data_IF_764955897541
#
_entry.id   IF_764955897541
#
_cell.length_a   1.000
_cell.length_b   1.000
_cell.length_c   1.000
_cell.angle_alpha   90.00
_cell.angle_beta   90.00
_cell.angle_gamma   90.00
#
_symmetry.space_group_name_H-M   'P 1'
#
loop_
_entity.id
_entity.type
_entity.pdbx_description
1 polymer ?
#
# COMPACT_ATOMS: atom_id res chain seq x y z
N UNK A 1 8.40 -4.99 -5.20
CA UNK A 1 7.32 -4.90 -4.17
C UNK A 1 6.11 -5.04 -4.23
N UNK A 2 5.14 -5.17 -3.45
CA UNK A 2 4.38 -5.48 -3.45
C UNK A 2 3.33 -5.77 -2.27
N UNK A 3 1.77 -5.68 -2.37
CA UNK A 3 0.80 -5.46 -0.97
C UNK A 3 -0.22 -6.34 -1.15
N UNK A 4 -1.04 -6.84 -0.66
CA UNK A 4 -2.57 -7.19 -0.42
C UNK A 4 -3.35 -6.78 0.57
N UNK A 5 -4.85 -6.81 -0.23
CA UNK A 5 -5.76 -6.42 0.91
C UNK A 5 -7.07 -6.88 0.58
N UNK A 6 -7.95 -6.77 0.91
CA UNK A 6 -9.52 -7.43 0.67
C UNK A 6 -10.17 -6.06 0.14
N UNK A 7 -11.61 -6.16 -0.82
CA UNK A 7 -12.09 -4.53 -1.25
C UNK A 7 -13.29 -5.22 0.34
N UNK A 8 -13.34 -3.55 0.64
CA UNK A 8 -14.03 -3.67 2.25
C UNK A 8 -15.78 -3.33 1.54
N UNK A 9 -16.19 -3.36 0.18
CA UNK A 9 -17.22 -3.33 -0.04
C UNK A 9 -17.28 -3.69 -2.14
N UNK A 10 -18.63 -4.16 -2.05
CA UNK A 10 -18.99 -4.45 -3.07
C UNK A 10 -18.92 -3.52 -3.92
N UNK A 11 -18.69 -3.66 -5.37
CA UNK A 11 -18.70 -2.45 -6.04
C UNK A 11 -18.32 -2.40 -8.04
N UNK A 12 -18.48 -1.55 -8.83
CA UNK A 12 -18.05 -1.47 -9.94
C UNK A 12 -16.89 -0.46 -10.09
N UNK A 13 -15.43 -0.81 -10.43
CA UNK A 13 -14.52 0.09 -10.65
C UNK A 13 -14.62 0.90 -11.68
N UNK A 14 -15.07 1.92 -11.37
CA UNK A 14 -15.19 3.34 -12.16
C UNK A 14 -13.70 3.66 -12.83
N UNK A 15 -12.74 3.88 -11.72
CA UNK A 15 -11.39 4.62 -12.12
C UNK A 15 -10.18 3.92 -11.05
N UNK A 16 -9.17 3.50 -11.37
CA UNK A 16 -8.41 3.24 -10.83
C UNK A 16 -7.13 4.00 -11.52
N UNK A 17 -6.23 5.03 -10.20
CA UNK A 17 -5.43 5.69 -10.61
C UNK A 17 -4.35 5.34 -9.76
N UNK A 18 -3.06 5.25 -9.85
CA UNK A 18 -1.62 5.13 -9.56
C UNK A 18 -0.79 6.25 -9.16
N UNK A 19 -0.56 6.66 -7.97
CA UNK A 19 0.48 7.60 -7.54
C UNK A 19 1.66 6.90 -7.46
N UNK A 20 2.99 7.50 -8.04
CA UNK A 20 4.34 6.48 -7.97
C UNK A 20 5.14 7.95 -8.02
N UNK A 21 6.36 7.67 -8.00
CA UNK A 21 7.63 8.79 -8.00
C UNK A 21 8.51 7.87 -9.46
N UNK A 22 7.84 8.61 -10.63
CA UNK A 22 8.41 7.80 -11.92
C UNK A 22 10.18 7.78 -11.95
N UNK A 23 11.10 8.44 -11.16
CA UNK A 23 12.33 8.77 -11.00
C UNK A 23 12.72 6.80 -10.77
N UNK A 24 12.00 6.40 -9.94
CA UNK A 24 11.96 4.84 -9.79
C UNK A 24 11.09 4.42 -9.81
N UNK A 25 10.50 4.32 -10.56
CA UNK A 25 9.42 3.80 -11.03
C UNK A 25 9.15 3.10 -12.26
N UNK A 26 8.60 1.67 -12.33
CA UNK A 26 8.90 1.38 -14.02
C UNK A 26 7.84 0.57 -14.03
N UNK A 27 6.93 -0.05 -13.82
CA UNK A 27 5.94 -1.10 -13.88
C UNK A 27 4.82 -1.33 -13.02
N UNK A 28 3.52 -1.04 -12.51
CA UNK A 28 2.69 -1.52 -11.47
C UNK A 28 1.65 -2.71 -11.80
N UNK A 29 1.19 -3.41 -11.48
CA UNK A 29 0.04 -4.24 -11.63
C UNK A 29 -1.11 -4.20 -10.41
N UNK A 30 -2.54 -3.94 -10.38
CA UNK A 30 -3.46 -4.14 -9.84
C UNK A 30 -4.08 -5.39 -10.46
N UNK A 31 -3.61 -6.30 -9.48
CA UNK A 31 -4.70 -7.77 -9.79
C UNK A 31 -5.59 -8.20 -8.77
N UNK A 32 -6.72 -8.47 -9.26
CA UNK A 32 -8.23 -9.53 -8.33
C UNK A 32 -7.69 -10.38 -8.10
N UNK A 33 -6.57 -10.93 -7.02
CA UNK A 33 -5.97 -12.14 -7.11
C UNK A 33 -5.43 -11.76 -5.70
N UNK A 34 -5.36 -13.15 -5.23
CA UNK A 34 -4.50 -13.71 -4.07
C UNK A 34 -3.19 -13.53 -4.15
N UNK A 35 -2.30 -13.20 -2.94
CA UNK A 35 -0.92 -13.57 -3.26
C UNK A 35 -0.36 -15.12 -3.77
N UNK A 36 -1.15 -15.87 -3.19
CA UNK A 36 -0.94 -17.81 -3.91
C UNK A 36 -1.11 -17.56 -5.34
N UNK A 37 -2.42 -16.92 -5.55
CA UNK A 37 -2.39 -17.19 -7.00
C UNK A 37 -1.82 -16.47 -8.08
N UNK A 38 -0.40 -15.75 -7.32
CA UNK A 38 0.39 -14.80 -8.21
C UNK A 38 1.71 -15.72 -7.63
N UNK A 39 2.07 -16.78 -7.18
CA UNK A 39 3.26 -17.53 -6.58
C UNK A 39 3.67 -16.26 -5.77
N UNK A 40 3.34 -15.37 -4.77
CA UNK A 40 3.85 -14.31 -3.74
C UNK A 40 3.89 -14.98 -2.89
N UNK A 41 2.96 -16.35 -2.15
CA UNK A 41 3.14 -16.56 -0.95
C UNK A 41 4.38 -17.24 -0.36
N UNK A 42 5.46 -17.65 -1.54
CA UNK A 42 6.44 -18.27 -0.93
C UNK A 42 7.22 -17.00 -0.05
N UNK A 43 8.28 -17.30 1.01
CA UNK A 43 8.95 -16.48 1.51
C UNK A 43 9.85 -15.52 1.35
N UNK A 44 10.40 -16.21 0.17
CA UNK A 44 11.37 -15.95 -1.23
C UNK A 44 10.95 -14.31 -1.41
N UNK A 45 9.59 -14.35 -1.80
CA UNK A 45 9.02 -13.01 -2.23
C UNK A 45 8.69 -12.00 -0.77
N UNK A 46 8.85 -12.18 0.33
CA UNK A 46 8.19 -11.12 1.42
C UNK A 46 9.45 -10.45 1.65
N UNK A 47 9.32 -9.62 2.07
CA UNK A 47 10.17 -8.17 2.39
C UNK A 47 10.93 -8.52 3.53
N UNK A 48 11.97 -8.76 3.98
CA UNK A 48 12.53 -8.13 5.22
C UNK A 48 11.38 -7.40 6.29
N UNK A 49 11.27 -6.27 5.54
CA UNK A 49 10.68 -5.24 5.80
C UNK A 49 9.35 -4.79 5.18
N UNK A 50 8.00 -4.80 5.45
CA UNK A 50 7.11 -3.92 4.60
C UNK A 50 7.16 -3.03 3.34
N UNK A 51 7.87 -1.80 3.80
CA UNK A 51 8.59 -0.78 3.01
C UNK A 51 9.63 -1.48 2.24
N UNK A 52 10.57 -2.23 2.56
CA UNK A 52 11.49 -2.44 1.86
C UNK A 52 11.36 -3.25 0.60
N UNK A 53 11.47 -3.39 -0.72
CA UNK A 53 11.53 -3.71 -1.83
C UNK A 53 12.85 -5.19 -1.79
N UNK A 54 12.25 -5.92 -2.71
CA UNK A 54 13.06 -7.44 -2.52
C UNK A 54 13.63 -7.01 -4.18
N UNK A 55 15.16 -7.33 -4.27
CA UNK A 55 15.87 -7.14 -5.01
C UNK A 55 15.71 -8.16 -6.39
N UNK A 56 15.00 -8.44 -7.61
CA UNK A 56 15.31 -9.13 -8.41
C UNK A 56 16.27 -10.68 -8.14
N UNK A 57 17.20 -10.28 -8.06
CA UNK A 57 18.87 -11.40 -7.72
C UNK A 57 18.49 -11.99 -6.79
N UNK A 58 17.87 -11.31 -5.47
CA UNK A 58 17.93 -12.02 -4.38
C UNK A 58 16.47 -13.36 -4.50
N UNK A 59 15.66 -12.87 -5.16
CA UNK A 59 14.53 -13.90 -4.97
C UNK A 59 14.77 -14.54 -6.43
N UNK A 60 16.01 -14.95 -7.51
CA UNK A 60 15.79 -15.53 -8.50
C UNK A 60 15.94 -15.39 -9.93
N UNK A 61 15.45 -14.10 -9.57
CA UNK A 61 14.42 -13.59 -11.12
C UNK A 61 15.66 -12.89 -11.97
N UNK A 62 15.66 -12.60 -13.01
CA UNK A 62 16.45 -11.73 -13.46
C UNK A 62 16.31 -10.59 -14.31
N UNK A 63 14.81 -10.32 -14.43
CA UNK A 63 14.66 -8.99 -14.81
C UNK A 63 13.29 -8.59 -14.52
N UNK A 64 12.46 -7.63 -15.14
CA UNK A 64 11.14 -7.45 -14.80
C UNK A 64 10.04 -8.44 -15.64
N UNK A 65 10.70 -8.45 -16.88
CA UNK A 65 9.72 -9.25 -18.12
C UNK A 65 10.02 -10.61 -17.29
N UNK A 66 10.68 -11.51 -17.03
CA UNK A 66 10.99 -12.48 -16.45
C UNK A 66 9.78 -12.45 -15.13
N UNK A 67 10.14 -11.33 -13.82
CA UNK A 67 8.96 -11.33 -13.41
C UNK A 67 7.37 -11.13 -13.68
N UNK A 68 7.20 -10.83 -14.78
CA UNK A 68 5.78 -10.15 -15.23
C UNK A 68 5.39 -11.20 -15.97
N UNK A 69 6.36 -11.81 -16.49
CA UNK A 69 5.80 -13.47 -17.34
C UNK A 69 5.43 -14.40 -16.03
N UNK A 70 6.18 -14.27 -14.82
CA UNK A 70 6.04 -15.34 -13.87
C UNK A 70 4.57 -15.06 -13.10
N UNK A 71 4.13 -13.45 -13.09
CA UNK A 71 3.34 -13.33 -12.35
C UNK A 71 2.15 -14.12 -13.30
N UNK A 72 2.16 -13.31 -14.44
CA UNK A 72 1.12 -13.75 -15.74
C UNK A 72 0.97 -14.99 -15.65
N UNK A 73 1.77 -16.09 -16.16
CA UNK A 73 1.85 -17.39 -15.98
C UNK A 73 1.14 -17.84 -14.48
N UNK A 74 1.27 -17.41 -13.33
CA UNK A 74 0.33 -17.47 -12.53
C UNK A 74 -1.04 -17.52 -12.00
N UNK A 75 -0.96 -15.96 -12.96
CA UNK A 75 -2.50 -15.66 -12.76
C UNK A 75 -3.03 -16.17 -14.07
N UNK A 76 -2.74 -16.97 -15.18
CA UNK A 76 -3.24 -17.55 -16.04
C UNK A 76 -3.44 -19.30 -15.72
N UNK A 77 -2.88 -19.56 -14.30
CA UNK A 77 -3.08 -20.97 -13.96
C UNK A 77 -4.32 -20.53 -13.02
N UNK A 78 -3.75 -19.61 -12.39
CA UNK A 78 -6.02 -19.11 -11.21
C UNK A 78 -6.80 -19.51 -11.52
N UNK A 79 -6.99 -18.49 -13.10
CA UNK A 79 -7.91 -18.28 -13.72
C UNK A 79 -8.25 -19.82 -14.49
N UNK A 80 -7.51 -20.25 -14.78
CA UNK A 80 -7.81 -21.84 -15.40
C UNK A 80 -8.52 -22.91 -14.22
N UNK A 81 -7.92 -22.71 -13.05
CA UNK A 81 -8.25 -23.31 -11.75
C UNK A 81 -9.83 -23.06 -11.43
N UNK A 82 -9.84 -21.64 -11.39
CA UNK A 82 -11.47 -20.99 -11.15
C UNK A 82 -12.58 -21.81 -12.07
N UNK A 83 -11.68 -21.62 -13.53
CA UNK A 83 -12.76 -22.06 -14.82
C UNK A 83 -13.68 -23.31 -14.77
N UNK A 84 -12.27 -24.14 -13.89
CA UNK A 84 -12.58 -25.59 -13.72
C UNK A 84 -13.70 -25.79 -12.14
N UNK A 85 -13.51 -25.17 -11.63
CA UNK A 85 -13.90 -25.44 -10.24
C UNK A 85 -15.39 -24.55 -9.82
N UNK A 86 -15.56 -23.51 -10.94
CA UNK A 86 -16.31 -22.23 -11.09
C UNK A 86 -17.46 -22.35 -12.43
N UNK A 87 -18.22 -23.38 -12.16
CA UNK A 87 -19.08 -23.16 -13.23
C UNK A 87 -20.04 -22.19 -12.98
N UNK A 88 -20.89 -21.20 -13.90
CA UNK A 88 -21.55 -20.32 -13.86
C UNK A 88 -22.88 -20.42 -12.81
N UNK A 89 -23.20 -21.65 -13.16
CA UNK A 89 -24.65 -22.08 -11.89
C UNK A 89 -24.10 -22.19 -10.00
N UNK A 90 -23.27 -22.51 -9.83
CA UNK A 90 -22.32 -22.33 -8.62
C UNK A 90 -22.50 -21.29 -7.41
N UNK A 91 -23.15 -21.36 -6.43
CA UNK A 91 -22.85 -20.15 -5.77
C UNK A 91 -21.99 -20.20 -4.41
N UNK A 92 -20.68 -21.12 -4.56
CA UNK A 92 -19.74 -21.11 -3.95
C UNK A 92 -18.80 -19.98 -5.25
N UNK A 93 -19.48 -19.60 -5.96
CA UNK A 93 -18.21 -19.11 -6.62
C UNK A 93 -18.41 -17.68 -7.18
N UNK A 94 -19.09 -17.05 -5.82
CA UNK A 94 -18.67 -15.59 -4.95
C UNK A 94 -17.78 -14.62 -4.87
N UNK A 95 -16.75 -15.05 -4.74
CA UNK A 95 -15.22 -15.19 -5.30
C UNK A 95 -15.10 -14.47 -6.77
N UNK A 96 -14.69 -13.16 -7.32
CA UNK A 96 -14.64 -13.04 -8.71
C UNK A 96 -13.58 -13.82 -9.14
N UNK A 97 -13.61 -14.38 -10.19
CA UNK A 97 -12.72 -14.51 -11.07
C UNK A 97 -11.18 -13.66 -11.21
N UNK A 98 -10.06 -14.50 -10.72
CA UNK A 98 -9.08 -13.91 -11.11
C UNK A 98 -8.24 -13.00 -12.01
N UNK A 99 -7.84 -11.63 -12.14
CA UNK A 99 -7.80 -11.17 -13.52
C UNK A 99 -7.12 -10.13 -12.45
N UNK A 100 -5.97 -9.27 -14.23
CA UNK A 100 -5.62 -8.29 -14.41
C UNK A 100 -6.49 -7.02 -14.46
N UNK A 101 -6.80 -6.47 -13.05
CA UNK A 101 -7.79 -5.57 -12.81
C UNK A 101 -6.94 -4.13 -13.61
N UNK A 102 -5.72 -3.47 -13.58
CA UNK A 102 -5.02 -2.70 -13.84
C UNK A 102 -3.63 -2.56 -14.19
N UNK A 103 -3.39 -2.02 -15.05
CA UNK A 103 -1.54 -2.10 -15.19
C UNK A 103 -1.45 -0.31 -15.41
N UNK A 104 0.24 -0.28 -15.01
CA UNK A 104 0.37 1.12 -15.34
C UNK A 104 2.08 1.03 -15.38
N UNK A 105 2.19 1.75 -16.14
CA UNK A 105 3.76 2.19 -16.43
C UNK A 105 4.31 3.34 -16.15
N UNK A 106 5.85 3.61 -16.59
CA UNK A 106 6.34 4.67 -16.25
C UNK A 106 6.59 5.64 -17.53
N UNK A 107 6.33 6.68 -17.11
CA UNK A 107 6.29 7.79 -18.45
C UNK A 107 7.17 8.97 -17.82
N UNK A 108 8.64 8.53 -18.32
CA UNK A 108 9.59 9.95 -17.83
C UNK A 108 9.36 10.83 -18.68
N UNK A 109 9.34 12.42 -19.46
CA UNK A 109 9.79 13.18 -20.10
C UNK A 109 10.68 13.97 -19.46
N UNK A 110 11.97 14.01 -20.27
CA UNK A 110 12.94 14.85 -20.06
C UNK A 110 12.58 16.49 -19.97
N UNK A 111 13.23 17.07 -19.27
CA UNK A 111 13.13 18.30 -18.99
C UNK A 111 13.85 18.97 -18.80
N UNK A 112 14.93 20.14 -19.32
CA UNK A 112 15.99 20.83 -19.74
C UNK A 112 15.94 22.10 -18.69
N UNK A 113 16.26 22.24 -17.57
CA UNK A 113 16.12 23.69 -16.66
C UNK A 113 16.64 24.64 -17.11
N UNK A 114 16.50 25.91 -16.95
CA UNK A 114 16.63 26.91 -18.44
C UNK A 114 17.31 27.32 -17.62
N UNK A 115 18.35 27.53 -16.38
CA UNK A 115 19.04 27.59 -14.80
C UNK A 115 20.25 27.25 -15.76
N UNK A 116 20.05 26.16 -15.34
CA UNK A 116 21.38 24.90 -14.91
C UNK A 116 21.78 24.30 -16.62
N UNK A 117 20.79 24.60 -17.10
CA UNK A 117 21.29 23.83 -18.71
C UNK A 117 21.29 22.10 -18.39
N UNK A 118 20.87 21.77 -17.15
CA UNK A 118 20.92 20.12 -17.07
C UNK A 118 19.25 19.64 -17.28
N UNK A 119 19.58 18.79 -17.81
CA UNK A 119 18.30 17.67 -17.89
C UNK A 119 17.71 16.83 -16.98
N UNK A 120 16.55 16.94 -16.79
CA UNK A 120 15.86 16.46 -15.43
C UNK A 120 14.55 15.43 -16.00
N UNK A 121 14.61 14.35 -15.69
CA UNK A 121 13.54 13.50 -15.80
C UNK A 121 11.92 14.02 -14.88
N UNK A 122 10.97 14.69 -15.67
CA UNK A 122 10.04 15.10 -14.68
C UNK A 122 9.37 13.99 -14.17
N UNK A 123 8.66 13.87 -13.01
CA UNK A 123 8.16 13.65 -12.37
C UNK A 123 6.30 12.79 -12.75
N UNK A 124 6.46 12.80 -14.16
CA UNK A 124 4.94 12.96 -14.34
C UNK A 124 4.24 12.29 -13.88
N UNK A 125 2.90 11.86 -13.65
CA UNK A 125 2.08 11.02 -13.37
C UNK A 125 2.07 9.72 -14.13
N UNK A 126 1.76 8.50 -13.93
CA UNK A 126 2.21 7.53 -14.52
C UNK A 126 1.14 6.92 -15.20
N UNK A 127 1.25 6.89 -16.53
CA UNK A 127 -0.20 6.39 -17.02
C UNK A 127 -0.57 5.02 -16.84
N UNK A 128 -1.89 4.94 -16.76
CA UNK A 128 -2.88 3.42 -16.25
C UNK A 128 -3.78 2.97 -17.46
N UNK A 129 -3.98 1.61 -17.48
CA UNK A 129 -4.98 1.06 -18.20
C UNK A 129 -5.69 0.35 -17.50
N UNK A 130 -7.34 0.59 -17.20
CA UNK A 130 -7.73 -0.77 -16.27
C UNK A 130 -8.67 -1.46 -17.69
N UNK A 131 -9.15 -2.42 -16.59
CA UNK A 131 -10.65 -3.24 -17.47
C UNK A 131 -11.49 -2.81 -16.68
N UNK A 132 -12.74 -3.05 -16.78
CA UNK A 132 -14.05 -2.90 -16.15
C UNK A 132 -13.65 -4.12 -15.53
N UNK A 133 -14.15 -3.82 -14.38
CA UNK A 133 -14.02 -5.02 -13.20
C UNK A 133 -15.61 -4.73 -12.02
N UNK A 134 -16.02 -5.67 -11.60
CA UNK A 134 -16.41 -5.81 -10.47
C UNK A 134 -15.97 -6.81 -9.16
N UNK A 135 -16.11 -6.26 -8.22
CA UNK A 135 -15.55 -7.01 -7.00
C UNK A 135 -16.77 -6.97 -6.10
N UNK A 136 -16.59 -8.13 -4.69
CA UNK A 136 -17.40 -8.16 -3.73
C UNK A 136 -16.59 -7.75 -2.79
N UNK A 137 -17.02 -7.76 -1.19
CA UNK A 137 -16.70 -7.12 0.20
C UNK A 137 -15.98 -8.46 0.44
N UNK A 138 -14.46 -8.29 0.79
CA UNK A 138 -14.30 -9.73 1.31
C UNK A 138 -13.06 -10.22 0.15
N UNK A 139 -13.59 -9.77 -1.01
CA UNK A 139 -12.82 -10.38 -2.18
C UNK A 139 -11.33 -9.86 -2.43
N UNK A 140 -10.15 -10.74 -2.58
CA UNK A 140 -8.53 -10.55 -2.39
C UNK A 140 -7.97 -9.38 -3.89
N UNK A 141 -7.45 -8.37 -3.52
CA UNK A 141 -6.59 -7.83 -4.26
C UNK A 141 -5.36 -7.88 -4.15
N UNK A 142 -3.95 -8.02 -5.25
CA UNK A 142 -2.68 -7.96 -5.14
C UNK A 142 -2.02 -7.00 -5.95
N UNK A 143 -1.44 -5.73 -5.47
CA UNK A 143 -0.15 -5.45 -6.01
C UNK A 143 1.07 -5.16 -6.18
N UNK A 144 1.47 -5.16 -7.22
CA UNK A 144 2.70 -5.61 -7.61
C UNK A 144 3.49 -4.60 -8.09
N UNK A 145 4.65 -4.01 -7.49
CA UNK A 145 5.02 -2.71 -8.31
C UNK A 145 6.60 -3.35 -8.36
N UNK A 146 7.51 -2.93 -9.87
CA UNK A 146 8.48 -2.73 -10.33
C UNK A 146 9.17 -1.37 -9.77
N UNK A 147 10.77 -1.67 -9.48
CA UNK A 147 10.95 -0.34 -8.70
C UNK A 147 12.66 -0.21 -9.34
N UNK A 148 12.80 0.69 -10.24
CA UNK A 148 13.92 0.60 -10.90
C UNK A 148 15.00 1.65 -9.68
N UNK A 149 16.34 1.69 -9.69
CA UNK A 149 17.07 2.57 -9.66
C UNK A 149 16.73 3.91 -9.73
N UNK A 150 17.22 5.02 -9.20
CA UNK A 150 17.22 6.63 -9.46
C UNK A 150 18.60 6.94 -10.28
N UNK A 151 18.64 6.82 -11.00
CA UNK A 151 19.67 7.15 -12.69
C UNK A 151 20.12 8.63 -12.63
N UNK A 152 19.05 9.67 -12.27
CA UNK A 152 19.54 10.69 -12.36
C UNK A 152 19.25 12.03 -11.09
N UNK A 153 19.54 12.81 -11.23
CA UNK A 153 19.48 13.60 -9.91
C UNK A 153 17.74 14.09 -10.07
N UNK A 154 16.87 13.92 -8.27
CA UNK A 154 16.02 14.16 -8.79
C UNK A 154 15.02 15.69 -9.00
N UNK A 155 15.88 16.41 -9.16
CA UNK A 155 15.59 17.91 -9.66
C UNK A 155 16.33 18.94 -9.68
N UNK A 156 15.98 20.05 -9.83
CA UNK A 156 16.92 21.40 -9.94
C UNK A 156 17.36 21.65 -8.63
N UNK A 157 16.91 21.26 -7.20
CA UNK A 157 16.93 21.67 -6.14
C UNK A 157 18.41 20.89 -5.66
N UNK A 158 18.68 19.53 -6.21
CA UNK A 158 19.62 18.79 -5.91
C UNK A 158 20.58 18.38 -7.49
N UNK A 159 21.20 19.08 -7.82
CA UNK A 159 21.23 18.85 -9.29
C UNK A 159 22.59 17.76 -9.86
N UNK A 160 23.54 17.99 -8.52
CA UNK A 160 24.98 17.44 -8.64
C UNK A 160 25.26 15.67 -7.73
N UNK A 161 23.51 15.43 -7.55
CA UNK A 161 24.25 13.85 -6.77
C UNK A 161 22.63 13.43 -6.75
N UNK A 162 22.94 11.72 -7.17
CA UNK A 162 21.56 10.96 -6.82
C UNK A 162 21.54 10.91 -5.35
N UNK A 163 20.83 10.89 -4.98
CA UNK A 163 20.83 10.32 -2.97
C UNK A 163 20.55 8.95 -2.76
N UNK A 164 21.89 8.10 -2.15
CA UNK A 164 21.54 7.04 -1.80
C UNK A 164 20.78 6.17 -1.58
N UNK A 165 19.50 7.00 -1.14
CA UNK A 165 18.24 6.73 -0.34
C UNK A 165 17.38 7.68 -1.08
N UNK A 166 15.60 6.80 -1.54
CA UNK A 166 14.83 7.54 -1.66
C UNK A 166 13.74 7.02 -0.86
N UNK A 167 12.69 7.94 -0.67
CA UNK A 167 11.55 7.73 -0.41
C UNK A 167 10.58 7.27 -1.24
N UNK A 168 9.92 6.03 -1.73
CA UNK A 168 9.45 5.80 -2.31
C UNK A 168 7.88 4.97 -2.17
N UNK A 169 6.53 5.19 -2.71
CA UNK A 169 5.32 4.92 -2.07
C UNK A 169 4.30 4.33 -3.37
N UNK A 170 3.85 3.40 -3.13
CA UNK A 170 3.28 2.66 -4.20
C UNK A 170 1.42 2.85 -3.91
N UNK A 171 0.73 3.82 -4.63
CA UNK A 171 -1.18 3.93 -3.56
C UNK A 171 -1.39 3.77 -4.76
N UNK A 172 -2.65 3.27 -5.48
CA UNK A 172 -3.99 3.17 -5.96
C UNK A 172 -5.17 3.88 -5.56
N UNK A 173 -5.23 5.09 -6.15
CA UNK A 173 -7.10 5.40 -6.08
C UNK A 173 -7.80 4.90 -6.51
N UNK A 174 -8.65 3.82 -5.78
CA UNK A 174 -9.49 3.69 -6.25
C UNK A 174 -10.80 4.19 -6.34
N UNK A 175 -11.79 4.90 -7.55
CA UNK A 175 -12.85 5.17 -7.29
C UNK A 175 -13.88 4.06 -7.66
N UNK A 176 -14.96 3.97 -7.19
CA UNK A 176 -15.65 2.70 -8.25
C UNK A 176 -17.42 3.06 -7.17
N UNK A 177 -18.50 2.53 -8.02
CA UNK A 177 -19.37 3.00 -8.05
C UNK A 177 -20.08 1.56 -6.98
N UNK A 178 -20.35 2.15 -5.65
CA UNK A 178 -21.50 0.90 -4.97
C UNK A 178 -23.03 0.89 -5.21
N UNK A 179 -23.51 -0.27 -4.49
CA UNK A 179 -24.86 -0.63 -4.96
C UNK A 179 -25.79 -0.17 -3.95
N UNK A 180 -24.75 0.64 -3.06
CA UNK A 180 -25.80 1.12 -1.87
C UNK A 180 -26.13 2.61 -1.82
N UNK A 181 -26.26 3.11 -2.97
CA UNK A 181 -26.08 4.69 -3.11
C UNK A 181 -25.63 5.79 -2.47
N UNK A 182 -24.71 5.25 -1.65
CA UNK A 182 -24.02 6.33 -0.78
C UNK A 182 -22.44 6.85 -1.43
N UNK A 183 -22.04 7.92 -1.28
CA UNK A 183 -20.49 7.97 -1.06
C UNK A 183 -19.81 7.52 -0.11
N UNK A 184 -18.80 6.85 -0.64
CA UNK A 184 -17.49 6.17 0.44
C UNK A 184 -16.49 6.92 0.28
N UNK A 185 -15.67 7.40 1.45
CA UNK A 185 -14.32 7.82 1.46
C UNK A 185 -13.80 6.40 2.19
N UNK A 186 -12.25 6.46 1.55
CA UNK A 186 -11.40 5.48 3.00
C UNK A 186 -9.91 5.48 2.50
N UNK A 187 -9.37 5.38 3.62
CA UNK A 187 -7.86 5.25 2.92
C UNK A 187 -7.72 4.47 3.74
N UNK A 188 -6.68 3.33 2.87
CA UNK A 188 -6.48 1.64 4.00
C UNK A 188 -4.67 1.93 3.80
N UNK A 189 -3.92 1.41 4.70
CA UNK A 189 -2.25 1.04 4.14
C UNK A 189 -2.83 -0.44 4.26
N UNK A 190 -1.86 -1.17 2.83
CA UNK A 190 -2.03 -2.47 3.14
C UNK A 190 -0.30 -2.74 3.15
N UNK A 191 -0.27 -4.08 3.17
CA UNK A 191 1.07 -5.44 3.91
C UNK A 191 0.36 -6.49 2.69
N UNK A 192 2.23 -7.18 2.85
CA UNK A 192 2.35 -8.26 2.98
C UNK A 192 1.27 -9.27 3.39
N UNK A 193 0.37 -9.34 4.36
CA UNK A 193 -0.50 -10.05 4.99
C UNK A 193 -1.63 -9.60 5.25
N UNK A 194 -2.99 -9.89 4.37
CA UNK A 194 -4.44 -9.14 4.37
C UNK A 194 -4.59 -9.33 5.60
N UNK A 195 -4.54 -9.62 6.92
CA UNK A 195 -5.23 -9.83 7.84
C UNK A 195 -4.40 -8.73 8.37
N UNK A 196 -3.76 -8.08 8.25
CA UNK A 196 -2.88 -6.92 8.86
C UNK A 196 -3.08 -5.45 7.85
N UNK A 197 -3.95 -5.12 7.23
CA UNK A 197 -4.76 -4.04 7.02
C UNK A 197 -4.89 -2.91 7.51
N UNK A 198 -4.92 -1.47 7.80
CA UNK A 198 -5.05 -0.97 8.54
C UNK A 198 -5.75 0.24 8.00
N UNK A 199 -7.13 0.41 8.39
CA UNK A 199 -8.36 1.40 7.99
C UNK A 199 -8.61 2.32 8.55
N UNK A 200 -8.42 3.42 7.82
CA UNK A 200 -8.99 4.98 8.54
C UNK A 200 -10.29 4.94 7.71
N UNK A 201 -10.97 5.13 8.81
CA UNK A 201 -12.73 4.56 8.73
C UNK A 201 -12.93 6.25 9.43
N UNK A 202 -13.97 6.73 8.64
CA UNK A 202 -14.33 7.97 8.53
C UNK A 202 -14.81 8.52 9.95
N UNK A 203 -15.00 7.42 11.23
CA UNK A 203 -15.73 7.54 12.29
C UNK A 203 -14.76 8.09 13.36
N UNK A 204 -13.60 8.10 12.92
CA UNK A 204 -11.80 7.93 14.40
C UNK A 204 -11.58 9.75 13.84
N UNK A 205 -12.40 10.76 14.05
CA UNK A 205 -11.68 12.39 14.37
C UNK A 205 -10.58 12.47 15.35
N UNK A 206 -10.55 11.35 16.20
CA UNK A 206 -9.45 11.73 17.25
C UNK A 206 -8.21 10.73 17.08
N UNK A 207 -7.51 10.62 15.74
CA UNK A 207 -6.47 10.37 15.57
C UNK A 207 -5.97 10.71 14.32
N UNK A 208 -5.66 12.00 15.05
CA UNK A 208 -4.71 13.28 14.18
C UNK A 208 -3.53 12.32 13.40
N UNK A 209 -3.12 12.76 12.44
CA UNK A 209 -1.81 12.21 11.95
C UNK A 209 -0.49 12.41 12.19
N UNK A 210 0.15 13.33 13.10
CA UNK A 210 0.96 13.20 14.16
C UNK A 210 1.37 12.09 14.81
N UNK A 211 0.06 11.28 15.49
CA UNK A 211 0.46 10.42 16.89
C UNK A 211 0.29 9.01 15.80
N UNK A 212 -0.06 9.37 14.34
CA UNK A 212 0.34 7.69 13.82
C UNK A 212 1.86 8.21 12.79
N UNK A 213 2.16 9.23 12.56
CA UNK A 213 3.76 9.41 12.43
C UNK A 213 4.90 8.91 13.30
N UNK A 214 4.39 9.19 14.82
CA UNK A 214 5.07 8.97 15.80
C UNK A 214 4.90 7.05 16.23
N UNK A 215 3.94 6.46 15.58
CA UNK A 215 3.83 4.73 15.86
C UNK A 215 4.23 4.32 14.77
N UNK A 216 3.98 4.89 13.46
CA UNK A 216 4.85 4.24 12.16
C UNK A 216 6.50 4.26 12.38
N UNK A 217 7.10 5.49 13.11
CA UNK A 217 8.54 5.69 13.17
C UNK A 217 9.16 5.10 13.99
N UNK A 218 8.23 4.15 15.26
CA UNK A 218 8.61 3.46 16.58
C UNK A 218 8.67 1.38 15.97
N UNK A 219 7.59 1.51 15.69
CA UNK A 219 7.49 -0.10 14.97
C UNK A 219 6.84 -0.32 13.26
N UNK A 220 7.30 0.43 12.37
CA UNK A 220 6.58 0.17 11.30
C UNK A 220 5.26 0.61 11.46
N UNK A 221 4.73 1.47 10.64
CA UNK A 221 3.03 2.11 10.08
C UNK A 221 2.58 0.95 11.08
N UNK A 222 1.78 1.18 12.31
CA UNK A 222 1.07 0.31 12.78
C UNK A 222 1.19 -1.50 13.31
N UNK A 223 2.64 -1.33 13.35
CA UNK A 223 3.14 -3.28 12.88
C UNK A 223 2.93 -3.67 12.01
N UNK A 224 2.99 -3.15 10.91
CA UNK A 224 3.28 -3.72 9.71
C UNK A 224 4.80 -4.12 9.44
N UNK A 225 4.64 -5.48 9.92
CA UNK A 225 5.87 -6.29 10.46
C UNK A 225 4.93 -7.58 9.59
N UNK A 226 5.85 -8.28 8.88
CA UNK A 226 4.81 -9.42 8.31
C UNK A 226 4.75 -10.62 9.61
N UNK A 227 5.55 -10.43 10.94
CA UNK A 227 5.90 -10.88 12.00
C UNK A 227 4.90 -10.39 12.90
N UNK A 228 3.89 -11.20 13.57
CA UNK A 228 3.20 -11.41 14.57
C UNK A 228 4.51 -10.26 15.97
N UNK A 229 3.79 -9.42 16.36
CA UNK A 229 5.13 -8.53 17.66
C UNK A 229 4.55 -9.98 18.74
N UNK A 230 6.28 -9.69 18.92
CA UNK A 230 6.78 -10.27 20.32
C UNK A 230 5.76 -9.52 21.63
N UNK A 231 6.00 -10.28 22.63
CA UNK A 231 5.39 -10.10 23.80
C UNK A 231 5.85 -8.76 24.44
N UNK A 232 7.38 -8.67 24.31
CA UNK A 232 8.39 -7.82 24.72
C UNK A 232 7.76 -5.93 23.86
N UNK A 233 7.50 -6.58 22.18
CA UNK A 233 7.41 -5.54 21.86
C UNK A 233 5.45 -5.07 21.81
N UNK A 234 5.08 -5.93 22.41
CA UNK A 234 3.65 -5.08 22.78
C UNK A 234 3.49 -4.09 23.81
N UNK A 235 4.29 -4.88 24.89
CA UNK A 235 4.51 -4.13 26.10
C UNK A 235 5.15 -3.05 26.10
N UNK A 236 6.15 -2.66 25.17
CA UNK A 236 6.99 -1.09 25.51
C UNK A 236 5.95 -0.22 24.42
N UNK A 237 4.98 -0.81 23.41
CA UNK A 237 3.72 0.20 23.03
C UNK A 237 3.34 0.41 23.77
N UNK A 238 2.49 -0.10 24.50
CA UNK A 238 1.30 -0.42 25.77
C UNK A 238 1.73 0.94 26.67
N UNK A 239 3.04 0.39 27.27
CA UNK A 239 3.76 1.68 28.04
C UNK A 239 4.04 3.16 27.60
N UNK A 240 4.44 3.26 26.16
CA UNK A 240 4.36 4.27 25.63
C UNK A 240 3.51 5.11 25.27
N UNK A 241 2.27 3.93 24.83
CA UNK A 241 1.07 4.65 25.12
C UNK A 241 0.47 5.28 26.05
N UNK A 242 0.87 4.80 27.23
CA UNK A 242 0.48 4.73 29.12
C UNK A 242 1.19 6.37 29.26
N UNK A 243 2.60 6.70 28.45
CA UNK A 243 3.39 7.79 28.70
C UNK A 243 2.15 8.90 28.06
N UNK A 244 2.52 8.99 26.58
CA UNK A 244 1.92 9.88 26.25
C UNK A 244 0.24 10.26 26.62
N UNK A 245 -0.53 9.15 26.84
CA UNK A 245 -2.06 9.54 27.49
C UNK A 245 -1.76 9.97 28.56
N UNK A 246 -1.18 9.54 29.50
CA UNK A 246 -0.59 10.70 30.77
C UNK A 246 -0.29 11.95 30.29
N UNK A 247 0.68 12.46 29.17
CA UNK A 247 1.22 13.50 29.47
C UNK A 247 -0.02 14.50 28.48
N UNK A 248 -0.62 13.55 27.47
CA UNK A 248 -1.85 14.52 27.10
C UNK A 248 -3.16 15.05 28.28
N UNK A 249 -3.21 14.21 29.31
CA UNK A 249 -4.37 14.43 29.90
C UNK A 249 -3.52 14.73 31.46
N UNK A 250 -2.28 15.60 30.94
CA UNK A 250 -1.03 16.07 32.59
C UNK A 250 -2.44 17.31 32.87
N UNK A 251 -2.61 18.22 31.55
CA UNK A 251 -2.94 19.29 31.83
C UNK A 251 -4.13 19.48 32.27
N UNK A 252 -5.53 18.65 31.71
CA UNK A 252 -6.63 18.33 31.59
C UNK A 252 -6.60 17.91 33.64
N UNK A 253 -6.30 16.89 33.76
CA UNK A 253 -6.04 16.53 34.96
C UNK A 253 -5.34 17.13 36.11
N UNK A 254 -4.54 17.70 35.96
CA UNK A 254 -4.05 19.16 36.49
C UNK A 254 -5.10 20.15 36.68
N UNK A 255 -5.70 20.36 35.64
CA UNK A 255 -7.10 21.33 36.07
C UNK A 255 -8.11 21.20 37.01
N UNK A 256 -8.58 19.98 36.81
CA UNK A 256 -9.82 18.81 37.59
C UNK A 256 -8.78 19.06 39.25
N UNK A 257 -7.53 18.79 39.66
CA UNK A 257 -6.85 18.98 40.54
C UNK A 257 -7.16 20.21 41.31
N UNK A 258 -6.67 20.89 40.74
CA UNK A 258 -7.01 22.85 40.83
C UNK A 258 -8.42 22.91 40.77
N UNK A 259 -9.28 22.24 40.24
CA UNK A 259 -10.80 22.71 40.65
C UNK A 259 -11.35 22.41 41.44
N UNK A 260 -10.68 20.77 42.32
CA UNK A 260 -11.29 20.52 42.98
C UNK A 260 -11.00 20.88 44.38
N UNK A 261 -9.57 21.71 44.63
CA UNK A 261 -9.06 22.17 45.70
C UNK A 261 -9.60 23.63 45.59
N UNK A 262 -9.85 24.17 44.81
CA UNK A 262 -10.85 25.71 44.96
C UNK A 262 -12.14 25.27 45.31
N UNK A 263 -12.72 24.24 45.05
CA UNK A 263 -14.46 23.72 45.61
C UNK A 263 -14.17 23.26 46.51
N UNK A 264 -13.78 22.71 47.18
CA UNK A 264 -13.65 21.82 48.64
C UNK A 264 -13.24 23.00 49.51
N UNK A 265 -12.38 23.80 49.66
CA UNK A 265 -11.48 24.27 50.27
C UNK A 265 -12.05 25.59 50.56
#
# INVERSE_FOLDING_TARGET
>A
YWYTGVYNRDGELTRNKLHSHNTMFHKAFFFHATPEELGLDDPVFWPEAPYKPRLLTEIGIADFETAEKFLLDNLAKAEKRWDANCPPSQPSCLQGRPALTCESWVSNKDFIDPASGLTFAYDRRAPCCCRPHTFHKGDPFTVVAFLAPMKTPPGPWQPRSVPKTANMHIHWLMTYHTMDNQSHFTVTIYTQNPNKQVDYVEKDRSRYNVWQVLQGRLYGVYGINNKTLTLWQRLVVTIQWLVLTLDSFSQEVQGYVVMLILTCG
#
